data_IF_720276280154
#
_entry.id   IF_720276280154
#
_cell.length_a   1.000
_cell.length_b   1.000
_cell.length_c   1.000
_cell.angle_alpha   90.00
_cell.angle_beta   90.00
_cell.angle_gamma   90.00
#
_symmetry.space_group_name_H-M   'P 1'
#
loop_
_entity.id
_entity.type
_entity.pdbx_description
1 polymer ?
#
# COMPACT_ATOMS: atom_id res chain seq x y z
N UNK A 1 12.06 -5.96 -1.84
CA UNK A 1 11.48 -7.10 -2.76
C UNK A 1 10.27 -5.82 -3.15
N UNK A 2 10.13 -5.67 -4.22
CA UNK A 2 9.20 -4.63 -4.85
C UNK A 2 7.84 -5.51 -4.71
N UNK A 3 6.21 -4.90 -4.95
CA UNK A 3 5.19 -5.40 -5.04
C UNK A 3 4.03 -4.16 -5.84
N UNK A 4 3.46 -4.22 -6.23
CA UNK A 4 2.08 -3.45 -6.73
C UNK A 4 1.07 -3.94 -5.88
N UNK A 5 0.31 -2.91 -6.12
CA UNK A 5 -1.13 -3.02 -5.17
C UNK A 5 -1.92 -3.09 -6.00
N UNK A 6 -2.56 -3.95 -6.44
CA UNK A 6 -3.95 -3.30 -7.62
C UNK A 6 -5.22 -3.30 -6.66
N UNK A 7 -5.54 -2.10 -6.10
CA UNK A 7 -6.71 -1.77 -5.31
C UNK A 7 -8.04 -0.89 -6.67
N UNK A 8 -8.92 -1.17 -6.07
CA UNK A 8 -10.54 0.18 -6.83
C UNK A 8 -9.89 1.35 -6.57
N UNK A 9 -10.32 2.35 -7.44
CA UNK A 9 -10.28 3.73 -7.30
C UNK A 9 -11.08 3.62 -5.90
N UNK A 10 -10.29 4.35 -4.66
CA UNK A 10 -10.71 4.69 -3.44
C UNK A 10 -10.62 6.20 -3.72
N UNK A 11 -12.08 6.51 -3.21
CA UNK A 11 -12.77 8.09 -2.98
C UNK A 11 -11.97 8.40 -1.16
N UNK A 12 -11.52 9.08 -1.77
CA UNK A 12 -10.29 10.02 -0.63
C UNK A 12 -9.42 8.88 0.49
N UNK A 13 -8.43 8.39 0.00
CA UNK A 13 -7.06 8.27 0.54
C UNK A 13 -6.58 9.39 1.08
N UNK A 14 -7.03 10.18 1.93
CA UNK A 14 -6.11 11.06 2.92
C UNK A 14 -5.30 10.88 3.98
N UNK A 15 -4.65 9.48 3.97
CA UNK A 15 -3.82 8.84 4.37
C UNK A 15 -3.01 7.85 4.03
N UNK A 16 -2.20 7.33 4.52
CA UNK A 16 -1.20 6.09 4.13
C UNK A 16 -1.72 4.77 3.57
N UNK A 17 -2.31 4.32 2.97
CA UNK A 17 -2.72 3.04 2.64
C UNK A 17 -2.38 2.19 3.94
N UNK A 18 -3.19 1.61 4.24
CA UNK A 18 -2.89 0.20 5.18
C UNK A 18 -2.06 -0.84 5.05
N UNK A 19 -2.44 -0.99 3.62
CA UNK A 19 -1.72 -2.55 2.91
C UNK A 19 -0.05 -2.30 2.79
N UNK A 20 -0.52 -0.64 2.71
CA UNK A 20 1.59 0.10 2.47
C UNK A 20 2.16 0.30 3.77
N UNK A 21 1.58 0.54 4.47
CA UNK A 21 1.54 0.01 5.60
C UNK A 21 2.37 -1.21 6.77
N UNK A 22 1.52 -2.14 6.18
CA UNK A 22 1.61 -3.68 7.10
C UNK A 22 2.27 -4.26 5.72
N UNK A 23 2.94 -3.79 4.76
CA UNK A 23 4.21 -4.53 3.13
C UNK A 23 5.29 -3.80 3.85
N UNK A 24 5.47 -2.57 3.94
CA UNK A 24 6.44 -2.35 5.00
C UNK A 24 7.16 -2.72 6.47
N UNK A 25 6.35 -3.36 6.73
CA UNK A 25 6.67 -4.16 8.61
C UNK A 25 7.20 -5.90 7.91
N UNK A 26 7.11 -5.93 6.96
CA UNK A 26 7.40 -7.29 6.26
C UNK A 26 8.79 -7.02 5.51
N UNK A 27 9.13 -5.42 5.14
CA UNK A 27 10.31 -5.23 4.42
C UNK A 27 10.29 -5.66 2.85
N UNK A 28 8.41 -5.06 2.79
CA UNK A 28 8.16 -5.02 1.18
C UNK A 28 8.00 -3.68 0.89
N UNK A 29 8.27 -3.47 -0.48
CA UNK A 29 7.86 -1.76 -0.64
C UNK A 29 6.96 -1.80 -1.79
N UNK A 30 6.01 -1.75 -1.53
CA UNK A 30 4.69 -1.09 -2.17
C UNK A 30 4.62 -0.15 -3.07
N UNK A 31 4.36 -0.30 -4.14
CA UNK A 31 3.83 1.46 -5.00
C UNK A 31 2.48 1.09 -5.86
#
# INVERSE_FOLDING_TARGET
MKVLLLKDAKEDDSGLDPYIQELRLCGLEAT
#
